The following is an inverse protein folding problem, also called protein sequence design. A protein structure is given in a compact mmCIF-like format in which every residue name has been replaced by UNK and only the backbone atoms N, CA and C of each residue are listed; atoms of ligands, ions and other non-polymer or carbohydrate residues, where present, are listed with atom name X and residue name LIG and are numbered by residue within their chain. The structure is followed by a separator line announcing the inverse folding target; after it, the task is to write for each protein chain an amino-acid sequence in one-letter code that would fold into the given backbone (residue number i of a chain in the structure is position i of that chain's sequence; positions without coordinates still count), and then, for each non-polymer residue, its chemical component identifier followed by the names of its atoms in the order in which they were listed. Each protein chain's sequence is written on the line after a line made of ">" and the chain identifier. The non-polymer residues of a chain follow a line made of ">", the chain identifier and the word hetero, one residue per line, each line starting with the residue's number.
data_IF_199224287920
#
_entry.id   IF_199224287920
#
_cell.length_a   1.000
_cell.length_b   1.000
_cell.length_c   1.000
_cell.angle_alpha   90.00
_cell.angle_beta   90.00
_cell.angle_gamma   90.00
#
_symmetry.space_group_name_H-M   'P 1'
#
loop_
_entity.id
_entity.type
_entity.pdbx_description
1 polymer ?
#
# COMPACT_ATOMS: atom_id res chain seq x y z
N UNK A 1 21.72 0.59 -7.30
CA UNK A 1 21.65 -0.90 -8.87
C UNK A 1 21.19 -1.69 -8.07
N UNK A 2 20.70 -2.37 -7.19
CA UNK A 2 20.20 -3.64 -7.37
C UNK A 2 19.86 -4.62 -8.69
N UNK A 3 20.74 -5.68 -9.18
CA UNK A 3 20.22 -6.03 -10.15
C UNK A 3 19.11 -7.16 -9.34
N UNK A 4 17.91 -7.64 -10.11
CA UNK A 4 17.10 -8.52 -9.65
C UNK A 4 17.75 -9.64 -10.38
N UNK A 5 18.51 -10.69 -9.86
CA UNK A 5 18.61 -11.56 -10.00
C UNK A 5 18.82 -12.87 -8.24
N UNK A 6 17.69 -13.05 -7.68
CA UNK A 6 17.86 -14.10 -7.20
C UNK A 6 16.07 -14.31 -7.02
N UNK A 7 15.50 -15.67 -7.19
CA UNK A 7 14.39 -15.72 -6.64
C UNK A 7 14.72 -16.16 -5.25
N UNK A 8 13.88 -15.38 -4.71
CA UNK A 8 13.99 -15.06 -3.14
C UNK A 8 13.56 -16.60 -2.75
N UNK A 9 14.05 -17.21 -2.22
CA UNK A 9 13.04 -18.53 -1.51
C UNK A 9 11.63 -17.99 -0.59
N UNK A 10 10.92 -19.08 -0.99
CA UNK A 10 9.86 -18.40 -0.43
C UNK A 10 9.75 -18.61 1.06
N UNK A 11 9.48 -17.69 1.82
CA UNK A 11 9.42 -17.38 3.38
C UNK A 11 8.53 -18.66 4.01
N UNK A 12 8.47 -18.90 5.09
CA UNK A 12 7.86 -19.75 5.84
C UNK A 12 6.36 -18.95 6.22
N UNK A 13 6.26 -18.01 6.19
CA UNK A 13 5.07 -17.37 6.26
C UNK A 13 4.31 -17.27 4.82
N UNK A 14 5.37 -16.85 3.60
CA UNK A 14 4.63 -17.21 2.39
C UNK A 14 4.45 -18.45 2.00
N UNK A 15 5.04 -19.80 2.50
CA UNK A 15 4.61 -20.73 1.74
C UNK A 15 3.29 -21.21 2.90
N UNK A 16 3.12 -20.62 4.04
CA UNK A 16 2.24 -21.05 4.79
C UNK A 16 0.82 -20.46 4.66
N UNK A 17 1.27 -19.01 3.65
CA UNK A 17 -0.12 -18.48 3.16
C UNK A 17 -0.71 -19.37 1.84
N UNK A 18 0.17 -19.98 0.82
CA UNK A 18 0.05 -20.81 -0.43
C UNK A 18 -0.35 -22.25 -0.10
N UNK A 19 -0.27 -22.92 1.16
CA UNK A 19 -0.82 -24.11 1.97
C UNK A 19 -2.25 -23.93 2.40
N UNK A 20 -2.32 -22.70 2.95
CA UNK A 20 -4.20 -22.23 3.51
C UNK A 20 -4.74 -21.78 1.66
N UNK A 21 -4.27 -21.03 0.99
CA UNK A 21 -5.04 -20.79 0.10
C UNK A 21 -5.49 -22.14 -1.53
N UNK A 22 -4.71 -23.28 -0.97
CA UNK A 22 -5.18 -24.27 -1.45
C UNK A 22 -4.96 -25.90 -0.52
N UNK A 23 -6.28 -25.97 0.41
CA UNK A 23 -5.92 -27.18 0.99
C UNK A 23 -5.92 -28.43 1.10
N UNK A 24 -6.56 -28.40 -0.12
CA UNK A 24 -7.08 -29.69 -1.06
C UNK A 24 -6.61 -30.27 -2.17
N UNK A 25 -5.51 -29.64 -3.02
CA UNK A 25 -4.70 -29.65 -3.62
C UNK A 25 -3.13 -30.43 -3.03
N UNK A 26 -2.74 -31.48 -3.67
CA UNK A 26 -1.75 -31.85 -3.81
C UNK A 26 -1.32 -30.88 -5.08
N UNK A 27 -0.79 -29.99 -5.33
CA UNK A 27 -0.10 -29.29 -6.27
C UNK A 27 0.49 -29.91 -7.40
N UNK A 28 -0.09 -29.86 -8.54
CA UNK A 28 0.08 -30.65 -10.28
C UNK A 28 2.11 -30.55 -10.01
N UNK A 29 2.80 -31.20 -9.28
CA UNK A 29 3.91 -31.74 -10.02
C UNK A 29 5.24 -30.52 -9.66
N UNK A 30 4.97 -29.81 -8.76
CA UNK A 30 5.87 -28.61 -7.89
C UNK A 30 6.17 -29.12 -7.02
N UNK A 31 7.13 -30.15 -6.52
CA UNK A 31 7.89 -29.72 -5.19
C UNK A 31 7.78 -28.22 -4.39
N UNK A 32 6.89 -28.18 -3.53
CA UNK A 32 7.23 -27.15 -2.37
C UNK A 32 8.39 -27.30 -1.73
N UNK A 33 9.56 -26.33 -1.63
CA UNK A 33 11.26 -26.90 -1.22
C UNK A 33 10.40 -27.16 0.21
N UNK A 34 10.90 -28.47 0.76
CA UNK A 34 10.86 -29.09 1.62
C UNK A 34 11.18 -27.79 2.60
N UNK A 35 11.10 -27.79 4.18
CA UNK A 35 11.72 -26.83 4.94
C UNK A 35 12.30 -28.29 5.36
N UNK A 36 13.55 -28.50 4.96
CA UNK A 36 14.85 -28.90 5.47
C UNK A 36 15.34 -27.78 6.35
N UNK A 37 15.31 -28.20 7.60
CA UNK A 37 15.57 -27.03 8.88
C UNK A 37 14.59 -27.20 10.31
N UNK A 38 14.99 -27.71 10.86
CA UNK A 38 14.37 -27.90 11.99
C UNK A 38 15.10 -26.30 13.02
N UNK A 39 14.51 -24.95 12.86
CA UNK A 39 15.09 -23.91 13.75
C UNK A 39 14.07 -23.48 14.65
N UNK A 40 14.19 -23.32 15.97
CA UNK A 40 13.58 -22.74 16.94
C UNK A 40 12.70 -21.88 16.64
N UNK A 41 11.84 -21.51 15.56
CA UNK A 41 10.91 -20.13 15.06
C UNK A 41 9.83 -20.33 16.25
N UNK A 42 9.49 -19.33 16.46
CA UNK A 42 8.04 -19.54 17.12
C UNK A 42 6.57 -19.79 16.17
N UNK A 43 5.91 -21.00 16.39
CA UNK A 43 5.19 -22.24 15.50
C UNK A 43 4.16 -20.73 14.74
N UNK A 44 4.54 -20.74 13.46
CA UNK A 44 3.68 -19.83 12.60
C UNK A 44 2.33 -20.52 12.70
N UNK A 45 1.38 -19.83 13.33
CA UNK A 45 -0.47 -20.45 13.54
C UNK A 45 -0.63 -19.79 12.44
N UNK A 46 -1.62 -20.26 11.76
CA UNK A 46 -3.08 -19.82 11.07
C UNK A 46 -4.25 -20.13 11.60
N UNK A 47 -4.44 -19.19 12.06
CA UNK A 47 -5.68 -19.12 13.10
C UNK A 47 -7.30 -18.92 12.61
N UNK A 48 -7.75 -19.99 12.37
CA UNK A 48 -8.99 -20.35 11.88
C UNK A 48 -10.42 -20.54 12.75
N UNK A 49 -10.90 -19.31 12.33
CA UNK A 49 -12.53 -19.34 13.39
C UNK A 49 -13.47 -19.00 12.36
N UNK A 50 -14.77 -18.83 12.79
CA UNK A 50 -15.79 -18.77 12.69
C UNK A 50 -16.65 -17.48 12.59
N UNK A 51 -16.74 -16.30 12.27
CA UNK A 51 -17.14 -14.71 13.36
C UNK A 51 -18.05 -14.16 12.82
N UNK A 52 -18.88 -13.34 13.20
CA UNK A 52 -19.72 -12.64 12.57
C UNK A 52 -18.83 -11.33 11.96
N UNK A 53 -19.23 -10.50 10.73
CA UNK A 53 -18.40 -9.51 10.17
C UNK A 53 -18.08 -8.59 10.76
N UNK A 54 -18.93 -8.17 11.55
CA UNK A 54 -18.54 -7.24 13.24
C UNK A 54 -17.32 -7.40 13.75
N UNK A 55 -17.38 -8.43 14.29
CA UNK A 55 -16.11 -9.33 14.87
C UNK A 55 -14.61 -9.11 14.07
N UNK A 56 -15.08 -9.73 12.51
CA UNK A 56 -13.96 -9.99 12.09
C UNK A 56 -13.22 -8.36 11.67
N UNK A 57 -13.78 -8.00 11.32
CA UNK A 57 -13.44 -6.25 11.32
C UNK A 57 -12.56 -5.94 12.56
N UNK A 58 -13.53 -5.98 13.34
CA UNK A 58 -12.53 -5.28 15.39
C UNK A 58 -11.32 -6.24 15.53
N UNK A 59 -11.33 -8.09 14.68
CA UNK A 59 -10.09 -8.49 14.67
C UNK A 59 -8.94 -7.61 13.90
N UNK A 60 -9.15 -7.20 12.95
CA UNK A 60 -8.16 -6.97 12.61
C UNK A 60 -6.85 -5.69 13.29
N UNK A 61 -5.76 -5.56 13.15
CA UNK A 61 -4.89 -4.51 13.97
C UNK A 61 -5.99 -2.78 13.62
N UNK A 62 -5.74 -2.60 14.63
CA UNK A 62 -6.19 -1.23 14.54
C UNK A 62 -4.87 -0.23 14.90
N UNK A 63 -4.02 0.80 14.23
CA UNK A 63 -2.84 1.40 14.69
C UNK A 63 -3.19 2.79 13.46
N UNK A 64 -3.23 3.83 13.87
CA UNK A 64 -3.04 4.60 12.79
C UNK A 64 -1.84 4.78 11.41
N UNK A 65 -0.83 4.23 11.52
CA UNK A 65 0.07 3.91 10.94
C UNK A 65 0.31 2.56 9.95
N UNK A 66 -0.80 1.72 10.30
CA UNK A 66 -1.48 0.37 9.55
C UNK A 66 -2.62 1.11 8.47
N UNK A 67 -2.23 0.14 7.35
CA UNK A 67 -3.37 0.18 6.31
C UNK A 67 -3.88 -0.88 5.46
N UNK A 68 -5.01 -1.16 5.16
CA UNK A 68 -5.71 -2.81 5.13
C UNK A 68 -5.77 -2.34 3.55
N UNK A 69 -5.75 -3.48 2.61
CA UNK A 69 -5.89 -4.01 1.41
C UNK A 69 -6.75 -5.00 1.25
N UNK A 70 -8.11 -4.70 0.86
CA UNK A 70 -9.33 -5.43 0.23
C UNK A 70 -9.31 -6.51 -1.45
N UNK A 71 -8.68 -7.43 -0.99
CA UNK A 71 -8.81 -8.25 -2.27
C UNK A 71 -10.42 -9.44 -2.53
N UNK A 72 -10.67 -9.41 -4.04
CA UNK A 72 -11.50 -10.01 -4.35
C UNK A 72 -10.66 -11.20 -4.86
N UNK A 73 -11.53 -12.34 -4.82
CA UNK A 73 -10.50 -13.32 -4.72
C UNK A 73 -9.43 -13.72 -3.89
N UNK A 74 -9.11 -15.37 -4.47
CA UNK A 74 -7.93 -15.37 -3.85
C UNK A 74 -6.47 -15.38 -5.10
N UNK A 75 -6.63 -14.94 -6.22
CA UNK A 75 -5.58 -14.77 -6.85
C UNK A 75 -4.51 -14.17 -7.07
N UNK A 76 -5.10 -12.48 -6.31
CA UNK A 76 -3.41 -11.52 -5.95
C UNK A 76 -3.15 -12.26 -4.39
N UNK A 77 -3.76 -12.41 -3.49
CA UNK A 77 -2.58 -13.29 -2.71
C UNK A 77 -2.04 -14.27 -2.45
N UNK A 78 -2.18 -15.02 -4.25
CA UNK A 78 -1.58 -16.22 -4.49
C UNK A 78 -0.08 -15.29 -4.86
N UNK A 79 -0.33 -14.46 -6.39
CA UNK A 79 0.51 -13.81 -6.50
C UNK A 79 1.63 -12.95 -5.75
N UNK A 80 0.74 -12.55 -4.52
CA UNK A 80 1.78 -11.97 -3.40
C UNK A 80 2.37 -13.15 -2.68
N UNK A 81 2.21 -14.16 -2.40
CA UNK A 81 2.68 -15.25 -1.73
C UNK A 81 3.46 -15.55 -2.50
N UNK A 82 3.59 -15.74 -3.86
CA UNK A 82 4.62 -16.00 -5.05
C UNK A 82 6.13 -15.31 -4.85
N UNK A 83 5.65 -13.88 -5.23
CA UNK A 83 6.54 -12.43 -5.90
C UNK A 83 7.15 -12.54 -4.34
N UNK A 84 6.69 -12.34 -3.21
CA UNK A 84 6.83 -11.46 -2.27
C UNK A 84 6.52 -10.55 -1.89
N UNK A 85 5.81 -9.95 -3.13
CA UNK A 85 5.64 -8.06 -2.79
C UNK A 85 4.07 -7.68 -3.45
N UNK A 86 3.20 -6.72 -2.75
CA UNK A 86 2.10 -6.17 -3.39
C UNK A 86 2.25 -5.55 -4.04
N UNK A 87 0.55 -5.68 -4.99
CA UNK A 87 0.88 -5.11 -6.18
C UNK A 87 1.50 -6.04 -7.31
N UNK A 88 2.15 -7.41 -6.93
CA UNK A 88 2.36 -7.99 -7.79
C UNK A 88 1.51 -8.72 -9.09
N UNK A 89 2.05 -9.56 -9.65
CA UNK A 89 1.22 -10.22 -10.97
C UNK A 89 0.31 -9.39 -11.93
N UNK A 90 -1.40 -9.45 -11.82
CA UNK A 90 -2.27 -8.64 -12.91
C UNK A 90 -1.72 -7.01 -13.01
N UNK A 91 -1.16 -6.85 -11.55
CA UNK A 91 -1.14 -5.50 -11.37
C UNK A 91 0.07 -4.56 -12.53
N UNK A 92 1.37 -5.67 -12.73
CA UNK A 92 2.30 -5.06 -13.46
C UNK A 92 2.00 -4.77 -15.22
N UNK A 93 0.92 -5.66 -15.39
CA UNK A 93 0.38 -5.49 -16.73
C UNK A 93 -0.31 -4.27 -17.13
N UNK A 94 -0.94 -3.56 -16.22
CA UNK A 94 -1.69 -2.12 -16.33
C UNK A 94 -0.52 -0.81 -16.79
N UNK A 95 -1.14 0.29 -17.48
CA UNK A 95 -0.59 1.10 -17.63
C UNK A 95 0.35 1.64 -16.73
N UNK A 96 1.45 2.54 -16.74
CA UNK A 96 2.32 3.18 -16.05
C UNK A 96 1.75 4.51 -15.72
N UNK A 97 0.63 4.59 -15.17
CA UNK A 97 -0.03 6.48 -15.11
C UNK A 97 -0.10 6.42 -13.58
N UNK A 98 0.46 7.75 -13.70
CA UNK A 98 0.92 8.68 -12.12
C UNK A 98 -0.42 9.57 -11.96
N UNK A 99 -1.28 9.66 -12.88
CA UNK A 99 -2.43 10.54 -12.63
C UNK A 99 -3.13 10.12 -11.08
N UNK A 100 -3.28 10.70 -10.15
CA UNK A 100 -3.95 9.98 -8.69
C UNK A 100 -5.89 11.01 -9.30
N UNK A 101 -6.15 11.32 -10.32
CA UNK A 101 -7.52 12.06 -10.14
C UNK A 101 -8.01 10.72 -11.47
N UNK A 102 -6.92 10.14 -12.27
CA UNK A 102 -7.66 9.00 -13.13
C UNK A 102 -8.01 7.56 -12.12
N UNK A 103 -6.63 7.63 -11.72
CA UNK A 103 -6.90 6.30 -10.83
C UNK A 103 -7.78 6.25 -10.29
N UNK A 104 -8.11 7.48 -9.08
CA UNK A 104 -9.30 7.16 -8.37
C UNK A 104 -10.66 6.81 -9.33
N UNK A 105 -10.82 7.35 -10.83
CA UNK A 105 -11.67 6.90 -10.96
C UNK A 105 -11.80 5.96 -12.64
N UNK A 106 -10.82 5.21 -12.95
CA UNK A 106 -10.26 4.27 -12.88
C UNK A 106 -8.93 3.50 -12.69
N UNK A 107 -9.29 2.35 -11.61
CA UNK A 107 -7.80 1.78 -11.09
C UNK A 107 -7.20 1.11 -11.69
N UNK A 108 -7.23 0.71 -13.14
CA UNK A 108 -6.96 -0.19 -14.02
C UNK A 108 -6.07 0.31 -14.87
N UNK A 109 -5.97 2.04 -14.40
CA UNK A 109 -5.42 3.00 -15.61
C UNK A 109 -3.40 2.71 -14.99
N UNK A 110 -3.27 2.38 -13.99
CA UNK A 110 -2.06 2.51 -12.87
C UNK A 110 -1.44 1.06 -12.85
N UNK A 111 -0.23 0.88 -13.21
CA UNK A 111 0.60 -0.28 -12.05
C UNK A 111 1.34 0.54 -10.97
N UNK A 112 1.81 1.82 -10.97
CA UNK A 112 2.39 2.59 -10.26
C UNK A 112 1.58 2.87 -9.21
N UNK A 113 0.08 2.85 -9.19
CA UNK A 113 -0.70 3.39 -7.69
C UNK A 113 -1.48 1.92 -7.79
N UNK A 114 -1.83 1.66 -6.49
CA UNK A 114 -1.98 0.82 -5.63
C UNK A 114 -3.15 1.45 -4.27
N UNK A 115 -4.56 1.38 -4.27
CA UNK A 115 -5.10 1.48 -3.51
C UNK A 115 -5.26 0.27 -1.68
N UNK A 116 -4.99 0.88 -0.56
CA UNK A 116 -5.33 0.66 0.60
C UNK A 116 -5.96 1.92 1.31
N UNK A 117 -6.56 1.28 2.49
CA UNK A 117 -7.58 1.82 3.01
C UNK A 117 -7.26 2.26 4.79
N UNK A 118 -6.88 3.11 5.34
CA UNK A 118 -6.73 2.70 6.73
C UNK A 118 -7.95 2.48 7.56
N UNK A 119 -8.98 2.32 7.06
CA UNK A 119 -10.54 2.21 7.23
C UNK A 119 -10.70 0.63 7.04
N UNK A 120 -11.13 -0.48 7.89
CA UNK A 120 -11.02 -1.73 7.57
C UNK A 120 -12.13 -1.96 7.06
N UNK A 121 -13.49 -1.03 7.47
CA UNK A 121 -14.87 -1.31 6.59
C UNK A 121 -14.60 -1.24 5.47
N UNK A 122 -14.14 -0.29 4.76
CA UNK A 122 -13.87 0.15 3.32
C UNK A 122 -13.16 -1.15 2.64
N UNK A 123 -12.46 -2.09 2.75
CA UNK A 123 -11.85 -3.12 3.05
C UNK A 123 -13.01 -4.59 2.66
N UNK A 124 -13.77 -4.50 3.57
CA UNK A 124 -15.42 -5.75 3.15
C UNK A 124 -15.48 -5.63 2.05
N UNK A 125 -16.26 -4.04 1.06
CA UNK A 125 -17.19 -4.39 -0.10
C UNK A 125 -16.10 -5.00 -1.20
N UNK A 126 -14.62 -4.49 -1.05
CA UNK A 126 -13.59 -5.11 -1.80
C UNK A 126 -13.20 -6.67 -1.29
N UNK A 127 -13.23 -7.00 -0.42
CA UNK A 127 -13.11 -8.56 0.00
C UNK A 127 -14.26 -9.66 -0.70
N UNK A 128 -15.27 -9.38 -0.24
CA UNK A 128 -16.52 -10.35 -0.33
C UNK A 128 -17.34 -10.27 -1.90
N UNK A 129 -17.32 -8.78 -1.99
CA UNK A 129 -18.05 -8.47 -3.54
C UNK A 129 -19.14 -9.02 -3.30
N UNK A 130 -20.64 -8.81 -4.87
CA UNK A 130 -21.56 -8.90 -4.82
C UNK A 130 -21.89 -10.57 -5.15
N UNK A 131 -20.84 -11.37 -4.62
CA UNK A 131 -20.99 -12.79 -4.88
C UNK A 131 -22.26 -13.42 -4.47
N UNK A 132 -23.23 -14.19 -5.33
CA UNK A 132 -24.70 -15.15 -5.21
C UNK A 132 -24.34 -16.36 -4.61
N UNK A 133 -23.09 -16.80 -4.67
CA UNK A 133 -22.98 -18.34 -4.23
C UNK A 133 -22.05 -18.66 -3.00
N UNK A 134 -21.01 -18.10 -3.36
CA UNK A 134 -19.69 -18.04 -2.20
C UNK A 134 -18.81 -16.88 -2.89
N UNK A 135 -18.52 -16.25 -1.51
CA UNK A 135 -17.14 -15.40 -1.77
C UNK A 135 -16.31 -15.70 -1.36
N UNK A 136 -15.17 -15.63 -1.48
CA UNK A 136 -13.97 -15.31 -1.04
C UNK A 136 -13.24 -14.03 -1.21
N UNK A 137 -12.20 -13.90 -0.92
CA UNK A 137 -11.32 -12.90 -0.37
C UNK A 137 -10.23 -12.75 0.31
N UNK A 138 -9.35 -12.07 0.26
CA UNK A 138 -8.22 -11.31 1.24
C UNK A 138 -8.35 -10.08 1.47
N UNK A 139 -7.94 -10.04 3.39
CA UNK A 139 -7.48 -9.22 3.71
C UNK A 139 -5.99 -8.60 3.79
N UNK A 140 -5.24 -8.13 3.39
CA UNK A 140 -3.97 -7.69 3.95
C UNK A 140 -3.89 -6.37 4.97
N UNK A 141 -2.87 -6.57 6.25
CA UNK A 141 -2.78 -5.66 6.67
C UNK A 141 -1.10 -5.41 6.66
N UNK A 142 -1.06 -3.94 6.83
CA UNK A 142 0.30 -3.66 6.66
C UNK A 142 0.84 -1.94 6.86
N UNK A 143 2.20 -1.84 6.76
CA UNK A 143 2.58 -0.95 7.40
C UNK A 143 2.09 0.37 6.06
N UNK A 144 1.96 1.65 6.57
CA UNK A 144 1.74 2.87 5.60
C UNK A 144 2.78 2.83 4.35
N UNK A 145 2.41 2.91 3.11
CA UNK A 145 3.38 2.64 1.96
C UNK A 145 4.60 3.14 2.31
N UNK A 146 5.46 3.23 1.83
CA UNK A 146 7.16 4.14 1.50
C UNK A 146 6.41 5.44 1.35
N UNK A 147 5.81 5.32 0.22
CA UNK A 147 5.32 6.85 -0.41
C UNK A 147 3.96 6.10 -0.92
N UNK A 148 3.22 7.29 -0.21
CA UNK A 148 1.54 7.36 -0.62
C UNK A 148 0.59 8.95 -0.56
N UNK A 149 -0.17 8.68 -1.28
CA UNK A 149 -0.92 10.08 -1.37
C UNK A 149 -2.62 10.06 -0.28
N UNK A 150 -2.75 10.65 -0.36
CA UNK A 150 -4.32 10.62 0.26
C UNK A 150 -5.30 11.20 -0.74
N UNK A 151 -6.26 10.71 -2.01
CA UNK A 151 -6.87 11.48 -2.45
C UNK A 151 -7.87 12.50 -2.00
N UNK A 152 -8.66 12.15 -0.48
CA UNK A 152 -9.34 13.35 -0.07
C UNK A 152 -8.40 14.83 0.15
N UNK A 153 -7.35 14.73 0.90
CA UNK A 153 -6.25 15.83 0.66
C UNK A 153 -6.31 16.05 -0.18
N UNK A 154 -5.21 15.37 -1.44
CA UNK A 154 -5.04 15.54 -3.26
C UNK A 154 -5.25 16.70 -3.96
N UNK A 155 -7.50 16.14 -3.32
CA UNK A 155 -8.36 17.33 -4.03
C UNK A 155 -8.24 18.90 -4.01
N UNK A 156 -8.27 18.92 -2.54
CA UNK A 156 -7.65 20.48 -1.77
C UNK A 156 -6.66 20.78 -2.04
N UNK A 157 -5.35 20.36 -2.56
CA UNK A 157 -4.12 20.64 -2.64
C UNK A 157 -4.16 20.51 -3.82
N UNK A 158 -3.93 19.54 -4.81
CA UNK A 158 -3.25 19.80 -6.40
C UNK A 158 -4.27 20.00 -7.12
N UNK A 159 -5.36 21.16 -6.87
CA UNK A 159 -6.51 21.62 -7.84
C UNK A 159 -6.80 21.51 -9.16
N UNK A 160 -4.99 21.62 -9.22
CA UNK A 160 -5.11 21.76 -10.85
C UNK A 160 -5.20 20.76 -11.53
N UNK A 161 -4.21 19.70 -11.21
CA UNK A 161 -4.64 18.37 -11.59
C UNK A 161 -6.28 17.81 -11.81
N UNK A 162 -6.99 17.82 -10.34
CA UNK A 162 -8.42 17.49 -10.67
C UNK A 162 -9.07 18.47 -11.65
N UNK A 163 -8.97 19.41 -11.87
CA UNK A 163 -9.29 19.97 -12.66
C UNK A 163 -9.25 20.07 -14.59
N UNK A 164 -7.96 19.76 -14.09
CA UNK A 164 -7.46 19.04 -15.84
C UNK A 164 -7.90 17.61 -15.86
N UNK A 165 -8.23 16.80 -15.12
CA UNK A 165 -8.96 15.95 -15.09
C UNK A 165 -9.89 15.86 -15.35
N UNK A 166 -10.97 16.31 -14.92
CA UNK A 166 -12.44 16.96 -15.05
C UNK A 166 -12.82 17.19 -16.48
N UNK A 167 -12.00 18.39 -17.06
CA UNK A 167 -11.92 18.83 -18.21
C UNK A 167 -12.09 17.78 -19.53
N UNK A 168 -10.92 16.69 -18.95
CA UNK A 168 -10.57 15.29 -20.07
C UNK A 168 -12.33 14.86 -19.99
N UNK A 169 -12.93 14.63 -18.75
CA UNK A 169 -13.99 13.78 -18.26
C UNK A 169 -15.27 14.19 -19.13
N UNK A 170 -15.51 15.95 -19.41
CA UNK A 170 -16.11 16.45 -20.04
C UNK A 170 -16.55 16.40 -21.08
N UNK A 171 -14.84 16.45 -22.01
CA UNK A 171 -14.55 16.43 -23.34
C UNK A 171 -14.99 14.75 -24.06
N UNK A 172 -14.71 13.97 -22.79
CA UNK A 172 -15.11 12.57 -23.50
C UNK A 172 -16.63 12.43 -23.49
N UNK A 173 -17.66 13.25 -22.74
CA UNK A 173 -19.25 13.21 -22.62
C UNK A 173 -19.27 13.80 -24.17
N UNK A 174 -19.43 15.02 -24.51
CA UNK A 174 -19.36 15.89 -25.52
C UNK A 174 -19.24 14.95 -26.79
N UNK A 175 -17.90 13.89 -26.83
CA UNK A 175 -17.39 13.32 -28.14
C UNK A 175 -18.19 11.70 -28.00
N UNK A 176 -19.37 11.93 -27.14
CA UNK A 176 -20.25 10.87 -27.26
C UNK A 176 -19.43 9.31 -26.58
N UNK A 177 -18.02 10.00 -26.13
CA UNK A 177 -17.60 8.25 -25.55
C UNK A 177 -18.24 8.26 -24.32
N UNK A 178 -18.48 8.54 -23.91
CA UNK A 178 -19.57 8.65 -22.23
C UNK A 178 -20.98 9.32 -22.10
N UNK A 179 -21.19 8.29 -21.19
CA UNK A 179 -22.94 8.58 -21.51
C UNK A 179 -23.19 9.67 -20.08
N UNK A 180 -22.40 9.42 -18.82
CA UNK A 180 -22.39 10.64 -17.37
C UNK A 180 -21.29 11.35 -17.30
N UNK A 181 -20.83 12.62 -16.82
CA UNK A 181 -20.31 12.99 -16.29
C UNK A 181 -20.24 12.73 -14.96
N UNK A 182 -19.52 11.85 -14.36
CA UNK A 182 -18.95 12.24 -13.07
C UNK A 182 -18.09 12.69 -12.54
N UNK A 183 -18.07 13.47 -11.59
CA UNK A 183 -17.36 14.79 -10.83
C UNK A 183 -16.33 14.23 -9.56
N UNK A 184 -14.84 14.46 -10.55
CA UNK A 184 -13.76 13.67 -9.57
C UNK A 184 -13.54 14.18 -8.85
N UNK A 185 -13.94 15.61 -8.32
CA UNK A 185 -13.74 16.44 -6.85
C UNK A 185 -15.16 15.16 -5.58
N UNK A 186 -15.72 14.76 -6.35
CA UNK A 186 -16.89 14.75 -5.24
C UNK A 186 -16.79 12.74 -4.83
N UNK A 187 -15.84 12.07 -5.98
CA UNK A 187 -15.11 11.11 -5.98
C UNK A 187 -14.50 11.09 -4.75
N UNK A 188 -12.96 11.81 -5.15
CA UNK A 188 -12.35 11.86 -4.20
C UNK A 188 -12.26 12.68 -2.93
N UNK A 189 -13.23 13.30 -2.61
CA UNK A 189 -14.28 13.60 -1.21
C UNK A 189 -14.43 12.43 -0.48
N UNK A 190 -15.09 11.23 -1.24
CA UNK A 190 -15.64 9.97 -0.46
C UNK A 190 -14.91 8.77 -0.44
N UNK A 191 -13.57 9.10 -0.96
CA UNK A 191 -12.75 8.22 -0.74
C UNK A 191 -11.48 8.42 0.35
N UNK A 192 -11.86 7.67 1.33
CA UNK A 192 -11.06 7.59 2.47
C UNK A 192 -9.59 6.50 2.50
N UNK A 193 -9.49 6.86 1.06
CA UNK A 193 -8.35 5.54 0.98
C UNK A 193 -6.86 6.43 1.01
N UNK A 194 -6.29 5.46 1.06
CA UNK A 194 -4.57 5.58 1.07
C UNK A 194 -4.09 5.44 -0.11
N UNK A 195 -3.59 5.98 -0.79
CA UNK A 195 -2.99 4.98 -2.78
C UNK A 195 -1.55 5.17 -2.00
N UNK A 196 -1.04 4.31 -2.37
CA UNK A 196 0.45 3.19 -2.36
C UNK A 196 0.73 4.25 -3.74
N UNK A 197 2.09 5.00 -3.95
CA UNK A 197 2.87 4.54 -4.98
C UNK A 197 4.25 3.90 -5.13
N UNK A 198 4.02 3.37 -5.88
CA UNK A 198 4.58 1.69 -6.08
C UNK A 198 5.98 2.16 -7.25
N UNK A 199 6.24 3.69 -7.43
CA UNK A 199 7.39 4.14 -8.19
C UNK A 199 7.43 4.80 -9.09
N UNK A 200 8.15 6.03 -9.91
CA UNK A 200 7.98 7.09 -10.75
C UNK A 200 8.10 6.43 -12.38
N UNK A 201 9.27 5.95 -12.03
CA UNK A 201 9.59 5.14 -13.15
C UNK A 201 9.51 3.31 -13.44
N UNK A 202 9.94 3.11 -14.93
CA UNK A 202 9.71 1.53 -15.36
C UNK A 202 10.45 0.89 -14.25
N UNK A 203 11.92 1.05 -13.93
CA UNK A 203 12.63 0.75 -13.14
C UNK A 203 12.74 1.17 -11.60
N UNK A 204 11.65 1.61 -10.91
CA UNK A 204 11.25 1.99 -9.59
C UNK A 204 10.56 0.55 -8.93
N UNK A 205 10.53 0.18 -8.00
CA UNK A 205 10.41 -1.20 -7.04
C UNK A 205 10.09 -0.50 -5.62
N UNK A 206 9.34 0.46 -5.26
CA UNK A 206 8.63 0.81 -3.99
C UNK A 206 7.22 -0.24 -3.57
N UNK A 207 7.22 -1.75 -3.72
CA UNK A 207 6.19 -2.13 -3.55
C UNK A 207 6.51 -2.31 -1.84
N UNK A 208 4.98 -2.81 -1.08
CA UNK A 208 5.60 -3.27 0.09
C UNK A 208 6.14 -4.78 0.22
N UNK A 209 7.33 -5.09 0.76
CA UNK A 209 7.69 -6.01 1.10
C UNK A 209 7.09 -7.45 1.97
N UNK A 210 6.49 -7.96 1.42
CA UNK A 210 5.33 -9.27 2.00
C UNK A 210 6.09 -9.54 3.55
N UNK A 211 7.41 -9.82 3.37
CA UNK A 211 7.58 -10.60 4.64
C UNK A 211 8.08 -9.97 5.94
N UNK A 212 8.11 -8.27 5.63
CA UNK A 212 8.50 -7.13 6.33
C UNK A 212 7.30 -6.37 6.66
N UNK A 213 7.00 -5.92 6.00
CA UNK A 213 5.64 -4.82 5.39
C UNK A 213 4.19 -5.37 5.90
N UNK A 214 4.01 -6.49 5.55
CA UNK A 214 2.84 -7.22 5.94
C UNK A 214 2.78 -7.69 7.35
N UNK A 215 1.53 -6.89 8.36
CA UNK A 215 1.36 -7.88 9.51
C UNK A 215 0.72 -9.04 9.34
N UNK A 216 -0.15 -8.92 8.76
CA UNK A 216 -1.18 -9.80 8.39
C UNK A 216 -2.24 -10.70 7.64
N UNK A 217 -2.19 -11.49 6.88
CA UNK A 217 -3.10 -11.91 5.31
C UNK A 217 -3.94 -12.49 6.64
N UNK A 218 -5.45 -12.32 6.10
CA UNK A 218 -6.73 -12.81 6.45
C UNK A 218 -7.63 -13.24 5.24
N UNK A 219 -7.89 -14.74 5.47
CA UNK A 219 -8.03 -15.65 4.46
C UNK A 219 -9.87 -15.60 4.72
N UNK A 220 -10.22 -14.61 3.85
CA UNK A 220 -12.20 -14.82 4.47
C UNK A 220 -13.28 -15.27 3.67
N UNK A 221 -14.15 -15.88 3.86
CA UNK A 221 -15.00 -16.98 3.30
C UNK A 221 -16.29 -16.79 4.05
N UNK A 222 -17.02 -16.33 2.81
CA UNK A 222 -18.50 -16.35 3.41
C UNK A 222 -19.83 -16.60 2.40
N UNK A 223 -20.66 -16.64 2.91
CA UNK A 223 -22.16 -17.32 2.22
C UNK A 223 -22.36 -16.20 1.06
N UNK A 224 -22.84 -16.54 -0.65
CA UNK A 224 -23.31 -15.08 -0.89
C UNK A 224 -24.44 -15.47 -1.15
N UNK A 225 -24.93 -14.55 -1.87
CA UNK A 225 -26.21 -13.74 -1.62
C UNK A 225 -27.43 -15.05 -1.23
N UNK A 226 -27.59 -15.53 -2.57
CA UNK A 226 -28.70 -16.97 -2.68
C UNK A 226 -28.62 -17.86 -1.06
N UNK A 227 -27.16 -18.25 -0.72
CA UNK A 227 -26.81 -18.59 0.43
C UNK A 227 -27.28 -18.23 1.93
N UNK A 228 -27.22 -17.03 1.93
CA UNK A 228 -27.39 -16.19 3.08
C UNK A 228 -29.32 -15.94 3.40
N UNK A 229 -29.65 -16.64 2.88
CA UNK A 229 -30.94 -16.68 3.17
C UNK A 229 -31.36 -17.76 4.14
N UNK A 230 -30.14 -19.21 3.78
CA UNK A 230 -30.43 -20.35 4.92
C UNK A 230 -28.99 -20.01 5.66
N UNK A 231 -28.11 -19.93 5.79
CA UNK A 231 -27.18 -19.57 6.70
C UNK A 231 -27.53 -18.42 7.91
N UNK A 232 -26.92 -18.36 9.09
CA UNK A 232 -26.87 -17.22 9.48
C UNK A 232 -26.10 -15.95 8.81
N UNK A 233 -26.73 -14.48 7.99
CA UNK A 233 -26.29 -14.25 7.11
C UNK A 233 -25.34 -13.58 7.02
N UNK A 234 -24.14 -13.04 8.49
CA UNK A 234 -23.50 -12.41 9.26
C UNK A 234 -22.21 -13.11 9.58
N UNK A 235 -22.04 -14.32 9.37
CA UNK A 235 -21.55 -15.05 9.77
C UNK A 235 -20.09 -15.29 8.68
N UNK A 236 -18.93 -15.28 8.83
CA UNK A 236 -17.90 -15.64 8.02
C UNK A 236 -17.13 -16.32 8.36
N UNK A 237 -15.90 -17.57 7.70
CA UNK A 237 -15.33 -18.47 8.19
C UNK A 237 -13.96 -17.41 7.87
N UNK A 238 -12.34 -17.00 8.77
CA UNK A 238 -11.46 -16.46 8.28
C UNK A 238 -10.29 -17.37 8.65
N UNK A 239 -9.55 -17.42 8.40
CA UNK A 239 -8.03 -17.78 8.38
C UNK A 239 -7.25 -16.09 8.63
N UNK A 240 -6.63 -16.43 9.82
CA UNK A 240 -5.51 -15.42 9.87
C UNK A 240 -3.99 -15.89 9.81
N UNK A 241 -3.75 -15.06 9.00
CA UNK A 241 -1.69 -15.40 9.05
C UNK A 241 -1.27 -14.43 9.71
N UNK A 242 -0.23 -14.40 10.70
CA UNK A 242 0.02 -13.07 11.06
C UNK A 242 1.74 -13.20 10.77
N UNK A 243 2.58 -12.61 10.33
CA UNK A 243 3.89 -12.41 10.25
C UNK A 243 4.88 -12.48 11.04
N UNK A 244 5.60 -12.96 11.66
CA UNK A 244 6.44 -12.74 12.63
C UNK A 244 7.42 -11.73 12.64
N UNK A 245 7.54 -11.83 11.31
CA UNK A 245 8.48 -10.85 10.80
C UNK A 245 7.99 -9.36 10.25
N UNK A 246 6.83 -8.99 10.95
CA UNK A 246 6.68 -7.48 10.29
C UNK A 246 7.39 -6.56 11.21
N UNK A 247 7.82 -5.11 10.64
CA UNK A 247 8.62 -4.40 11.09
C UNK A 247 7.88 -3.08 11.19
N UNK A 248 6.79 -2.44 12.31
CA UNK A 248 6.53 -1.35 11.96
C UNK A 248 7.50 -0.14 11.04
N UNK A 249 6.94 -0.08 10.08
CA UNK A 249 8.08 1.12 9.39
C UNK A 249 8.44 2.26 9.92
N UNK A 250 9.04 2.76 9.94
CA UNK A 250 9.89 4.00 11.02
C UNK A 250 9.04 5.67 10.45
N UNK A 251 9.04 5.66 9.09
CA UNK A 251 9.21 6.46 8.00
C UNK A 251 8.43 6.05 6.77
N UNK A 252 7.73 7.08 6.42
CA UNK A 252 7.17 7.21 5.19
C UNK A 252 6.57 8.22 4.84
N UNK A 253 6.63 8.54 3.09
CA UNK A 253 6.95 9.62 2.63
C UNK A 253 5.32 10.19 1.99
N UNK A 254 5.03 11.34 2.62
CA UNK A 254 3.24 11.57 2.24
C UNK A 254 3.44 12.56 1.16
N UNK A 255 2.78 12.73 -0.23
CA UNK A 255 2.78 13.53 -0.90
C UNK A 255 1.33 13.75 -1.31
N UNK A 256 1.36 15.05 -1.86
CA UNK A 256 -0.02 15.65 -1.78
C UNK A 256 -0.23 15.94 -3.45
N UNK A 257 0.70 15.64 -4.40
CA UNK A 257 0.65 15.53 -5.75
C UNK A 257 1.69 14.20 -6.10
N UNK A 258 0.92 13.38 -7.75
CA UNK A 258 1.54 12.61 -7.99
C UNK A 258 2.49 13.37 -9.51
N UNK A 259 2.32 14.85 -9.93
CA UNK A 259 2.73 15.36 -10.86
C UNK A 259 4.47 15.40 -10.88
N UNK A 260 5.34 15.33 -11.75
CA UNK A 260 6.68 14.60 -11.81
C UNK A 260 7.69 16.19 -12.09
N UNK A 261 7.49 17.27 -11.66
CA UNK A 261 8.14 18.41 -11.73
C UNK A 261 8.31 19.24 -13.00
N UNK A 262 7.42 18.58 -14.04
CA UNK A 262 7.79 19.03 -14.80
C UNK A 262 6.72 20.12 -16.00
N UNK A 263 6.89 20.41 -16.56
CA UNK A 263 6.50 22.22 -17.51
C UNK A 263 6.21 23.23 -17.11
N UNK A 264 5.58 24.61 -18.54
CA UNK A 264 5.31 25.56 -18.22
C UNK A 264 4.84 26.52 -16.88
N UNK A 265 3.82 25.78 -16.26
CA UNK A 265 3.44 26.25 -15.02
C UNK A 265 3.57 25.53 -13.65
N UNK A 266 4.54 24.63 -13.92
CA UNK A 266 4.80 23.48 -12.56
C UNK A 266 5.10 24.49 -11.24
N UNK A 267 5.92 25.47 -11.51
CA UNK A 267 6.33 26.30 -10.67
C UNK A 267 5.26 26.95 -9.47
N UNK A 268 4.76 27.70 -10.88
CA UNK A 268 3.53 28.19 -10.04
C UNK A 268 2.66 27.44 -9.56
N UNK A 269 2.05 26.08 -10.00
CA UNK A 269 0.86 25.22 -9.46
C UNK A 269 1.60 24.54 -8.35
N UNK A 270 3.11 24.68 -8.07
CA UNK A 270 3.71 24.36 -6.63
C UNK A 270 3.96 24.92 -5.92
N UNK A 271 3.90 25.91 -6.29
CA UNK A 271 3.75 27.31 -5.00
C UNK A 271 2.69 27.24 -4.27
N UNK A 272 1.33 27.74 -5.51
CA UNK A 272 -0.08 27.06 -4.82
C UNK A 272 -0.33 26.13 -3.80
N UNK A 273 0.12 24.82 -4.24
CA UNK A 273 -0.07 23.88 -3.61
C UNK A 273 0.68 23.94 -2.30
N UNK A 274 2.02 24.31 -2.03
CA UNK A 274 2.51 25.10 -0.91
C UNK A 274 1.58 25.75 0.04
N UNK A 275 0.96 27.08 -0.40
CA UNK A 275 0.04 27.72 0.10
C UNK A 275 -1.18 27.18 0.89
N UNK A 276 -1.61 26.28 -0.15
CA UNK A 276 -3.41 25.87 0.73
C UNK A 276 -2.55 24.78 1.37
N UNK A 277 -1.49 24.02 1.40
CA UNK A 277 -0.86 23.16 2.49
C UNK A 277 -0.79 23.45 3.71
N UNK A 278 -0.17 25.02 4.29
CA UNK A 278 0.40 25.85 4.96
C UNK A 278 -1.33 26.18 5.69
N UNK A 279 -1.98 26.77 4.82
CA UNK A 279 -3.53 27.04 5.15
C UNK A 279 -4.28 25.78 5.66
N UNK A 280 -4.72 24.98 5.10
CA UNK A 280 -5.00 23.59 5.67
C UNK A 280 -4.06 23.32 6.80
N UNK A 281 -2.70 23.59 7.37
CA UNK A 281 -2.10 22.85 8.38
C UNK A 281 -1.46 21.45 8.44
N UNK A 282 -1.28 21.39 7.09
CA UNK A 282 -0.57 19.65 6.47
C UNK A 282 0.65 20.16 6.61
N UNK A 283 1.40 21.44 6.53
CA UNK A 283 3.28 21.60 6.50
C UNK A 283 3.25 23.04 7.38
N UNK A 284 4.27 23.53 8.54
CA UNK A 284 4.79 24.55 8.62
C UNK A 284 4.93 25.53 7.49
N UNK A 285 4.72 27.11 8.34
CA UNK A 285 5.13 28.00 7.18
C UNK A 285 6.57 28.11 6.79
N UNK A 286 7.70 27.48 7.60
CA UNK A 286 8.56 27.36 7.10
C UNK A 286 8.69 26.42 5.97
N UNK A 287 7.97 25.62 5.84
CA UNK A 287 8.59 24.17 4.82
C UNK A 287 7.83 23.98 3.61
N UNK A 288 7.84 23.70 2.88
CA UNK A 288 7.57 23.15 1.39
C UNK A 288 7.06 21.44 1.69
N UNK A 289 6.09 21.32 0.52
CA UNK A 289 5.66 20.34 0.60
C UNK A 289 6.78 19.10 -0.35
N UNK A 290 6.64 17.55 0.04
CA UNK A 290 7.88 17.04 -0.79
C UNK A 290 6.86 16.65 -2.04
N UNK A 291 8.12 16.95 -3.22
CA UNK A 291 7.45 17.00 -4.40
C UNK A 291 7.47 15.04 -4.50
N UNK A 292 6.95 14.59 -5.65
CA UNK A 292 7.41 13.57 -6.25
C UNK A 292 8.91 13.06 -6.61
N UNK A 293 9.42 14.11 -7.07
CA UNK A 293 10.75 14.27 -7.27
C UNK A 293 11.70 14.55 -6.53
N UNK A 294 11.45 15.21 -5.14
CA UNK A 294 12.07 14.52 -3.73
C UNK A 294 12.38 13.30 -3.80
N UNK A 295 10.79 12.50 -3.69
CA UNK A 295 10.59 11.17 -3.27
C UNK A 295 11.29 10.55 -4.08
N UNK A 296 11.31 10.34 -5.31
CA UNK A 296 12.08 9.22 -6.04
C UNK A 296 13.29 9.78 -5.84
N UNK A 297 14.16 10.84 -5.65
CA UNK A 297 15.26 11.02 -4.80
C UNK A 297 15.97 10.32 -3.83
N UNK A 298 14.74 10.44 -2.97
CA UNK A 298 15.09 10.09 -1.67
C UNK A 298 14.84 8.17 -1.86
N UNK A 299 13.95 7.79 -2.71
CA UNK A 299 13.53 6.44 -2.14
C UNK A 299 14.88 5.87 -3.63
N UNK A 300 16.05 6.71 -4.06
CA UNK A 300 16.92 5.98 -4.83
C UNK A 300 18.51 6.13 -4.14
N UNK A 301 18.37 6.86 -3.07
CA UNK A 301 19.31 7.46 -2.26
C UNK A 301 19.65 5.82 -1.33
N UNK A 302 20.49 5.10 -1.84
CA UNK A 302 21.04 3.99 -0.97
C UNK A 302 21.57 4.35 0.90
N UNK A 303 21.88 5.42 0.78
CA UNK A 303 22.13 5.77 2.34
C UNK A 303 20.84 6.62 3.28
N UNK A 304 20.06 7.03 2.56
CA UNK A 304 18.25 7.23 3.33
C UNK A 304 17.88 5.31 3.12
N UNK A 305 17.93 4.58 2.19
CA UNK A 305 17.23 3.45 1.52
C UNK A 305 17.94 2.24 3.51
N UNK A 306 19.32 2.50 3.33
CA UNK A 306 19.64 1.60 4.70
C UNK A 306 19.54 2.34 5.95
N UNK A 307 19.38 3.15 6.29
CA UNK A 307 18.99 4.22 7.43
C UNK A 307 17.45 3.65 8.04
N UNK A 308 16.60 4.06 6.64
CA UNK A 308 15.03 3.09 7.01
C UNK A 308 14.76 2.07 6.73
N UNK A 309 15.70 0.85 6.44
CA UNK A 309 16.07 -0.34 6.73
C UNK A 309 16.59 -0.83 8.40
N UNK A 310 17.30 0.00 8.54
CA UNK A 310 18.25 -0.58 10.08
C UNK A 310 16.98 -0.13 10.94
N UNK A 311 15.64 0.56 11.15
CA UNK A 311 15.46 0.86 12.37
C UNK A 311 13.54 0.57 12.11
N UNK A 312 13.22 0.31 13.06
CA UNK A 312 11.72 -0.15 13.40
C UNK A 312 11.05 0.87 13.98
N UNK A 313 9.62 1.34 14.22
CA UNK A 313 9.01 2.55 15.52
C UNK A 313 8.13 1.34 16.25
N UNK A 314 8.15 1.60 17.78
CA UNK A 314 7.05 1.31 18.31
C UNK A 314 6.07 2.06 18.30
N UNK A 315 6.11 3.50 18.34
CA UNK A 315 5.07 4.48 18.26
C UNK A 315 4.69 4.69 16.78
N UNK A 316 3.89 6.05 16.32
CA UNK A 316 3.42 6.08 14.82
C UNK A 316 4.74 6.28 14.12
N UNK A 317 4.41 5.75 12.71
CA UNK A 317 5.75 5.57 11.92
C UNK A 317 5.15 7.44 11.47
N UNK A 318 6.63 8.08 11.10
CA UNK A 318 6.67 9.72 10.83
C UNK A 318 5.69 9.39 9.18
N UNK A 319 5.18 10.30 9.27
CA UNK A 319 4.90 11.04 7.77
C UNK A 319 5.00 11.84 7.24
N UNK A 320 6.75 12.01 6.56
CA UNK A 320 7.26 13.06 6.21
C UNK A 320 6.84 13.69 5.29
N UNK A 321 5.45 14.88 5.11
CA UNK A 321 4.76 15.59 4.46
C UNK A 321 6.06 16.72 3.76
N UNK A 322 6.49 17.45 4.69
CA UNK A 322 7.56 18.47 3.80
C UNK A 322 8.83 18.68 4.74
N UNK A 323 9.25 19.68 4.32
CA UNK A 323 10.51 19.68 4.46
C UNK A 323 11.32 21.30 4.45
N UNK A 324 12.12 21.83 5.38
CA UNK A 324 12.44 23.11 5.25
C UNK A 324 12.26 23.61 3.68
N UNK A 325 12.31 24.95 3.55
CA UNK A 325 12.19 26.14 2.62
C UNK A 325 13.88 25.90 2.37
N UNK A 326 14.81 25.96 3.03
CA UNK A 326 16.17 26.30 2.79
C UNK A 326 16.93 24.77 2.11
N UNK A 327 15.98 23.70 2.01
CA UNK A 327 16.59 22.57 1.70
C UNK A 327 16.28 22.63 0.18
N UNK A 328 17.22 22.82 -0.77
CA UNK A 328 18.21 23.66 -1.79
C UNK A 328 18.42 21.63 -2.77
N UNK A 329 19.50 21.22 -2.09
CA UNK A 329 19.96 20.07 -2.71
C UNK A 329 19.39 18.83 -1.96
N UNK A 330 19.71 17.80 -3.09
CA UNK A 330 18.80 15.99 -2.73
C UNK A 330 19.92 16.11 -1.73
N UNK A 331 21.24 16.02 -1.24
CA UNK A 331 21.93 15.68 -0.38
C UNK A 331 21.25 16.40 1.07
N UNK A 332 21.06 17.21 0.79
CA UNK A 332 20.50 18.24 2.34
C UNK A 332 19.36 17.53 2.54
N UNK A 333 18.24 16.65 1.31
CA UNK A 333 17.29 16.76 1.71
C UNK A 333 16.99 15.00 2.37
N UNK A 334 18.14 14.65 1.82
CA UNK A 334 18.86 12.62 2.87
C UNK A 334 19.26 13.18 4.02
N UNK A 335 19.74 13.86 4.68
CA UNK A 335 20.26 14.48 5.73
C UNK A 335 19.38 14.27 6.75
N UNK A 336 18.70 15.82 6.27
CA UNK A 336 17.26 15.78 6.84
C UNK A 336 16.12 14.72 6.97
N UNK A 337 15.82 13.94 6.18
CA UNK A 337 15.29 12.40 6.30
C UNK A 337 15.65 11.85 7.14
N UNK A 338 16.75 11.92 7.06
CA UNK A 338 17.77 10.70 8.16
C UNK A 338 17.63 10.97 9.41
N UNK A 339 17.85 12.63 9.69
CA UNK A 339 17.80 13.12 11.07
C UNK A 339 16.66 12.96 11.75
N UNK A 340 15.17 13.13 10.72
CA UNK A 340 13.82 12.81 11.36
C UNK A 340 13.77 11.49 11.82
N UNK A 341 14.68 10.36 11.11
CA UNK A 341 14.40 9.02 11.63
C UNK A 341 15.31 8.70 13.19
N UNK A 342 16.27 9.38 12.64
CA UNK A 342 17.68 9.86 14.00
C UNK A 342 16.71 10.10 15.47
N UNK A 343 15.75 11.30 15.25
CA UNK A 343 15.75 11.91 16.17
C UNK A 343 13.63 11.06 16.64
N UNK A 344 13.87 10.55 16.15
CA UNK A 344 11.98 9.46 15.77
C UNK A 344 12.51 9.24 18.18
N UNK A 345 11.71 8.88 19.00
CA UNK A 345 11.56 9.10 20.25
C UNK A 345 11.90 6.88 20.55
N UNK A 346 10.26 6.74 19.29
CA UNK A 346 10.19 5.43 19.14
C UNK A 346 11.13 4.39 18.72
N UNK A 347 11.91 4.99 17.95
CA UNK A 347 12.90 4.12 17.11
C UNK A 347 13.26 2.90 18.22
N UNK A 348 13.59 1.84 17.19
CA UNK A 348 14.35 0.81 18.05
C UNK A 348 14.98 0.03 16.36
N UNK A 349 16.41 -0.64 16.94
CA UNK A 349 17.32 -0.88 15.59
C UNK A 349 16.64 -2.31 15.09
N UNK A 350 16.62 -2.68 14.08
CA UNK A 350 16.18 -4.06 13.64
C UNK A 350 17.59 -4.93 13.82
N UNK A 351 17.09 -5.92 14.47
CA UNK A 351 18.03 -7.02 15.37
C UNK A 351 17.84 -8.03 13.85
N UNK A 352 18.93 -8.24 12.71
CA UNK A 352 19.09 -8.98 12.16
C UNK A 352 19.46 -10.80 12.86
N UNK A 353 18.70 -11.56 12.95
CA UNK A 353 18.98 -12.23 13.24
C UNK A 353 20.12 -13.42 12.31
N UNK A 354 21.18 -13.38 12.96
CA UNK A 354 22.70 -13.72 11.82
C UNK A 354 22.25 -15.07 11.71
N UNK A 355 21.44 -15.77 11.72
CA UNK A 355 21.26 -17.42 11.22
C UNK A 355 20.84 -17.16 9.51
N UNK A 356 21.08 -15.65 9.00
CA UNK A 356 19.78 -15.97 7.64
C UNK A 356 21.41 -15.30 6.45
N UNK A 357 22.74 -15.24 7.37
CA UNK A 357 23.60 -14.72 6.71
C UNK A 357 24.60 -15.84 5.92
N UNK A 358 24.10 -17.01 6.25
CA UNK A 358 25.12 -18.50 5.79
C UNK A 358 24.51 -18.92 4.60
N UNK A 359 23.87 -18.12 3.29
CA UNK A 359 23.42 -19.26 1.85
C UNK A 359 24.21 -18.29 0.77
#
# INVERSE_FOLDING_TARGET
>A
MRRLTRVSSISPCRSLVLRNLYPNKGIFGLDLPRITHSEHHKPLTATKVKVSYKDMIHSLPSDPSLVHRGMAGLKEAENIAHDGRLGAGKYQKRPKGLNIAEFIFDPTKSSLLLSTSPDPHTVKEYTIGFQLIQAKGTIASMCLPMVYIRPQTARHIDIEQFEYFQKVLATEVELGNRTRLENIFDLAEGNNETTAILGVTEEDDWRPVFDTDVHSLMLVQAAGRIWSGFAKADEVETTTIINPNFRKRIMSLEVFSTTTGHGPQYDKYFAKMNERAIAFGLIDKGDRILSLTDTAYLMSSAKYLTMLDSYETTGETIALKGVPKSIRTDEELVEFAISAIIDCPHKKPVIEDSSTLSL
#
